data_IF_720620907564
#
_entry.id   IF_720620907564
#
_cell.length_a   1.000
_cell.length_b   1.000
_cell.length_c   1.000
_cell.angle_alpha   90.00
_cell.angle_beta   90.00
_cell.angle_gamma   90.00
#
_symmetry.space_group_name_H-M   'P 1'
#
loop_
_entity.id
_entity.type
_entity.pdbx_description
1 polymer ?
#
# COMPACT_ATOMS: atom_id res chain seq x y z
N UNK A 1 -20.73 1.58 31.54
CA UNK A 1 -19.71 0.47 31.74
C UNK A 1 -19.62 -0.22 30.26
N UNK A 2 -20.93 0.04 29.42
CA UNK A 2 -20.39 -0.40 28.02
C UNK A 2 -19.56 0.27 27.63
N UNK A 3 -19.66 1.24 27.14
CA UNK A 3 -19.15 2.35 26.80
C UNK A 3 -17.83 2.64 26.81
N UNK A 4 -16.95 2.35 28.12
CA UNK A 4 -15.89 2.39 28.51
C UNK A 4 -15.15 1.48 27.19
N UNK A 5 -15.87 -0.21 28.16
CA UNK A 5 -15.16 -1.09 27.07
C UNK A 5 -15.52 -1.23 26.19
N UNK A 6 -16.40 -0.36 25.11
CA UNK A 6 -16.14 -0.50 24.03
C UNK A 6 -15.19 0.50 23.17
N UNK A 7 -15.26 1.42 24.13
CA UNK A 7 -14.09 2.41 23.88
C UNK A 7 -12.73 1.53 23.97
N UNK A 8 -11.96 0.86 24.67
CA UNK A 8 -11.25 0.38 25.00
C UNK A 8 -10.87 -0.99 24.14
N UNK A 9 -12.27 -1.67 23.40
CA UNK A 9 -11.84 -2.57 22.39
C UNK A 9 -11.73 -1.84 20.60
N UNK A 10 -12.09 -0.85 20.87
CA UNK A 10 -12.20 0.40 19.51
C UNK A 10 -10.32 -0.01 19.30
N UNK A 11 -9.92 0.84 20.96
CA UNK A 11 -8.46 1.51 20.98
C UNK A 11 -7.43 0.28 20.53
N UNK A 12 -7.47 -1.09 21.36
CA UNK A 12 -6.79 -1.93 20.92
C UNK A 12 -6.88 -2.45 19.73
N UNK A 13 -8.02 -2.61 19.01
CA UNK A 13 -7.88 -2.73 17.15
C UNK A 13 -7.32 -1.84 16.53
N UNK A 14 -7.49 -0.78 16.84
CA UNK A 14 -6.76 0.32 15.61
C UNK A 14 -5.10 0.48 16.29
N UNK A 15 -4.69 0.37 17.46
CA UNK A 15 -3.64 0.26 18.12
C UNK A 15 -3.03 -1.22 17.41
N UNK A 16 -3.46 -2.27 17.58
CA UNK A 16 -2.98 -3.86 16.36
C UNK A 16 -2.82 -3.36 15.03
N UNK A 17 -3.63 -2.47 14.50
CA UNK A 17 -3.97 -2.14 12.98
C UNK A 17 -2.58 -1.17 12.59
N UNK A 18 -2.36 -0.02 13.68
CA UNK A 18 -0.99 0.88 13.33
C UNK A 18 0.34 -0.13 13.46
N UNK A 19 0.16 -1.13 14.30
CA UNK A 19 1.66 -1.84 15.14
C UNK A 19 1.94 -2.76 13.60
N UNK A 20 1.01 -3.40 12.85
CA UNK A 20 1.14 -4.12 11.77
C UNK A 20 1.96 -3.67 10.34
N UNK A 21 0.67 -2.28 10.14
CA UNK A 21 1.23 -1.29 9.05
C UNK A 21 2.35 -0.97 9.60
N UNK A 22 2.65 -0.38 10.54
CA UNK A 22 4.23 -0.14 11.03
C UNK A 22 5.00 -1.07 10.08
N UNK A 23 4.85 -2.55 10.87
CA UNK A 23 5.63 -3.54 10.81
C UNK A 23 6.24 -4.13 9.34
N UNK A 24 5.05 -3.88 8.47
CA UNK A 24 4.81 -4.24 6.98
C UNK A 24 5.88 -3.49 6.44
N UNK A 25 6.17 -1.67 6.69
CA UNK A 25 6.92 -1.35 5.73
C UNK A 25 7.72 -0.85 6.46
N UNK A 26 8.38 -0.62 7.50
CA UNK A 26 9.67 -0.58 8.12
C UNK A 26 10.25 -1.82 7.78
N UNK A 27 9.85 -2.86 7.31
CA UNK A 27 10.58 -4.41 7.28
C UNK A 27 10.97 -4.18 5.85
N UNK A 28 10.83 -3.58 5.08
CA UNK A 28 11.56 -3.17 4.13
C UNK A 28 12.50 -2.75 3.77
N UNK A 29 12.91 -1.54 4.68
CA UNK A 29 13.77 -0.76 4.76
C UNK A 29 15.08 -1.35 5.38
N UNK A 30 14.64 -2.35 6.47
CA UNK A 30 15.62 -3.42 7.19
C UNK A 30 16.20 -4.24 6.03
N UNK A 31 15.33 -4.52 4.89
CA UNK A 31 15.77 -5.93 3.61
C UNK A 31 16.14 -5.11 2.35
N UNK A 32 15.92 -3.96 2.60
CA UNK A 32 16.33 -3.05 1.23
C UNK A 32 17.97 -3.51 0.11
N UNK A 33 18.65 -3.80 0.83
CA UNK A 33 20.29 -4.10 0.27
C UNK A 33 19.76 -5.65 -0.25
N UNK A 34 18.79 -6.40 0.09
CA UNK A 34 18.74 -7.66 -0.59
C UNK A 34 17.39 -7.41 -1.77
N UNK A 35 16.82 -6.43 -1.35
CA UNK A 35 15.91 -6.51 -2.96
C UNK A 35 16.82 -5.68 -4.13
N UNK A 36 17.23 -4.69 -3.58
CA UNK A 36 18.67 -4.01 -4.62
C UNK A 36 19.70 -5.38 -5.13
N UNK A 37 19.76 -6.18 -4.25
CA UNK A 37 20.65 -7.13 -4.85
C UNK A 37 19.92 -8.15 -5.71
N UNK A 38 18.92 -8.39 -5.31
CA UNK A 38 17.95 -9.46 -5.72
C UNK A 38 17.35 -8.98 -7.47
N UNK A 39 16.89 -7.69 -7.51
CA UNK A 39 16.88 -6.81 -8.73
C UNK A 39 17.83 -6.35 -9.60
N UNK A 40 19.40 -6.44 -9.41
CA UNK A 40 20.65 -6.31 -9.84
C UNK A 40 20.40 -4.76 -10.14
N UNK A 41 19.96 -3.84 -8.91
CA UNK A 41 20.03 -2.56 -8.91
C UNK A 41 20.64 -1.76 -7.96
N UNK A 42 21.20 -0.48 -8.02
CA UNK A 42 21.98 -0.20 -6.60
C UNK A 42 21.00 0.24 -5.93
N UNK A 43 21.95 0.27 -4.27
CA UNK A 43 20.93 0.62 -3.26
C UNK A 43 20.47 2.06 -3.37
N UNK A 44 21.56 2.85 -4.20
CA UNK A 44 21.33 3.81 -3.85
C UNK A 44 20.09 4.24 -4.91
N UNK A 45 19.50 4.03 -5.84
CA UNK A 45 18.31 3.79 -6.21
C UNK A 45 17.48 3.11 -6.03
N UNK A 46 17.67 2.07 -5.15
CA UNK A 46 16.99 1.59 -4.23
C UNK A 46 16.15 2.87 -3.28
N UNK A 47 16.82 3.06 -2.52
CA UNK A 47 16.75 4.26 -1.58
C UNK A 47 15.90 5.37 -2.22
N UNK A 48 16.26 6.00 -3.16
CA UNK A 48 15.67 6.78 -4.07
C UNK A 48 13.86 6.46 -4.74
N UNK A 49 13.84 5.31 -5.00
CA UNK A 49 12.37 4.80 -4.87
C UNK A 49 11.55 5.12 -3.42
N UNK A 50 12.71 4.38 -2.72
CA UNK A 50 11.70 4.33 -1.13
C UNK A 50 11.53 5.82 -0.87
N UNK A 51 12.28 6.75 -0.81
CA UNK A 51 11.93 8.35 -0.69
C UNK A 51 10.73 9.43 -1.81
N UNK A 52 10.97 8.76 -2.46
CA UNK A 52 9.97 9.03 -3.31
C UNK A 52 8.39 8.50 -2.95
N UNK A 53 8.46 6.72 -2.77
CA UNK A 53 7.33 6.67 -1.97
C UNK A 53 6.56 7.30 -0.52
N UNK A 54 7.71 7.70 0.14
CA UNK A 54 7.41 7.89 1.38
C UNK A 54 6.73 9.35 1.31
N UNK A 55 7.07 10.19 0.24
CA UNK A 55 6.83 11.57 -0.03
C UNK A 55 5.40 11.32 -0.71
N UNK A 56 5.26 10.77 -1.53
CA UNK A 56 4.10 10.18 -2.02
C UNK A 56 3.02 9.78 -1.12
N UNK A 57 3.46 8.74 -0.13
CA UNK A 57 2.54 8.28 0.71
C UNK A 57 2.20 9.54 1.48
N UNK A 58 3.12 10.15 2.34
CA UNK A 58 2.86 10.98 3.75
C UNK A 58 2.03 11.96 2.54
N UNK A 59 1.99 12.67 1.82
CA UNK A 59 1.22 14.03 1.02
C UNK A 59 -0.07 13.30 0.26
N UNK A 60 0.11 11.83 -0.10
CA UNK A 60 -1.28 11.48 -0.78
C UNK A 60 -2.38 10.72 0.26
N UNK A 61 -1.84 10.33 1.54
CA UNK A 61 -3.02 10.18 2.71
C UNK A 61 -3.72 11.48 2.72
N UNK A 62 -3.23 12.27 3.21
CA UNK A 62 -4.14 13.72 3.53
C UNK A 62 -4.95 13.85 2.81
N UNK A 63 -4.24 14.08 1.36
CA UNK A 63 -5.01 14.75 0.02
C UNK A 63 -6.16 13.40 -0.43
N UNK A 64 -5.31 12.44 -0.44
CA UNK A 64 -6.96 11.19 -0.77
C UNK A 64 -8.25 11.34 0.53
N UNK A 65 -7.46 11.44 1.73
CA UNK A 65 -8.64 11.77 2.97
C UNK A 65 -9.76 12.99 2.60
N UNK A 66 -8.78 14.15 2.40
CA UNK A 66 -9.56 15.56 2.06
C UNK A 66 -10.65 15.19 1.09
N UNK A 67 -9.66 14.66 0.04
CA UNK A 67 -10.88 14.57 -1.38
C UNK A 67 -12.10 13.41 -1.09
N UNK A 68 -12.31 12.05 -0.05
CA UNK A 68 -12.86 11.70 -0.08
C UNK A 68 -13.69 11.80 1.08
N UNK A 69 -13.53 13.01 1.93
CA UNK A 69 -14.04 13.23 3.36
C UNK A 69 -15.51 13.65 2.87
N UNK A 70 -15.91 13.89 2.17
CA UNK A 70 -17.71 14.12 1.90
C UNK A 70 -17.89 13.35 1.27
N UNK A 71 -17.66 12.06 0.38
CA UNK A 71 -18.24 10.89 0.15
C UNK A 71 -18.78 9.77 0.92
N UNK A 72 -20.44 9.65 0.63
CA UNK A 72 -21.05 8.60 1.36
C UNK A 72 -20.37 7.25 1.47
N UNK A 73 -20.26 6.31 2.23
CA UNK A 73 -19.30 5.41 2.27
C UNK A 73 -19.41 4.51 1.12
N UNK A 74 -20.82 3.93 0.87
CA UNK A 74 -21.32 3.41 -0.49
C UNK A 74 -20.55 4.09 -1.45
N UNK A 75 -20.26 5.47 -2.17
CA UNK A 75 -19.81 5.64 -2.83
C UNK A 75 -18.04 5.24 -2.92
N UNK A 76 -17.75 5.51 -1.82
CA UNK A 76 -16.15 5.55 -1.37
C UNK A 76 -15.89 4.00 -1.67
N UNK A 77 -16.51 3.05 -1.11
CA UNK A 77 -16.43 1.72 -1.50
C UNK A 77 -16.44 1.02 -3.01
N UNK A 78 -17.78 1.86 -3.58
CA UNK A 78 -17.52 1.35 -5.27
C UNK A 78 -16.07 1.98 -6.20
N UNK A 79 -15.80 3.43 -5.22
CA UNK A 79 -14.66 4.33 -6.19
C UNK A 79 -13.08 3.26 -6.08
N UNK A 80 -13.40 3.07 -4.53
CA UNK A 80 -12.14 1.87 -4.28
C UNK A 80 -12.59 0.51 -5.04
N UNK A 81 -13.06 -0.04 -5.77
CA UNK A 81 -13.77 -0.77 -6.34
C UNK A 81 -13.28 -0.79 -7.47
N UNK A 82 -13.51 0.21 -8.47
CA UNK A 82 -13.57 0.97 -9.86
C UNK A 82 -11.81 0.38 -9.98
N UNK A 83 -11.09 1.50 -8.93
CA UNK A 83 -9.54 1.75 -9.13
C UNK A 83 -9.31 0.31 -9.10
N UNK A 84 -9.33 -0.67 -8.02
CA UNK A 84 -8.84 -1.38 -7.73
C UNK A 84 -8.83 -2.45 -9.15
N UNK A 85 -10.19 -2.33 -9.74
CA UNK A 85 -10.25 -3.13 -10.86
C UNK A 85 -9.47 -2.68 -12.23
N UNK A 86 -9.18 -1.29 -12.23
CA UNK A 86 -8.16 -0.56 -13.14
C UNK A 86 -7.13 -1.01 -13.13
N UNK A 87 -6.88 -0.91 -12.01
CA UNK A 87 -5.19 -1.02 -11.80
C UNK A 87 -4.93 -2.36 -11.97
N UNK A 88 -5.49 -3.24 -11.77
CA UNK A 88 -5.61 -4.53 -12.18
C UNK A 88 -5.58 -4.99 -13.37
N UNK A 89 -6.09 -4.75 -14.41
CA UNK A 89 -6.17 -4.84 -15.33
C UNK A 89 -4.83 -4.36 -15.96
N UNK A 90 -4.51 -2.99 -16.08
CA UNK A 90 -3.09 -2.05 -16.02
C UNK A 90 -2.01 -3.48 -16.17
N UNK A 91 -1.95 -3.69 -14.77
CA UNK A 91 -0.82 -4.63 -14.46
C UNK A 91 -1.11 -5.60 -15.32
N UNK A 92 -2.14 -6.51 -15.68
CA UNK A 92 -2.37 -7.51 -16.63
C UNK A 92 -2.15 -7.14 -17.69
N UNK A 93 -1.74 -6.13 -18.40
CA UNK A 93 -1.95 -5.55 -19.63
C UNK A 93 -0.44 -5.32 -19.47
N UNK A 94 0.61 -4.84 -18.71
CA UNK A 94 2.13 -4.67 -18.25
C UNK A 94 2.97 -5.51 -18.61
N UNK A 95 2.31 -6.74 -17.69
CA UNK A 95 3.05 -8.51 -17.31
C UNK A 95 2.47 -9.08 -18.55
N UNK A 96 2.16 -8.44 -19.43
CA UNK A 96 1.55 -8.69 -20.95
C UNK A 96 1.81 -10.39 -21.19
N UNK A 97 0.44 -11.60 -21.27
CA UNK A 97 0.59 -12.80 -21.51
C UNK A 97 1.87 -13.38 -22.29
N UNK A 98 2.59 -12.65 -23.59
CA UNK A 98 3.87 -12.75 -23.22
C UNK A 98 5.11 -13.65 -22.92
N UNK A 99 5.10 -12.91 -21.30
CA UNK A 99 6.39 -13.17 -20.14
C UNK A 99 5.72 -14.09 -19.49
N UNK A 100 4.62 -14.55 -19.00
CA UNK A 100 4.02 -15.23 -18.69
C UNK A 100 4.35 -16.77 -19.23
N UNK A 101 3.71 -16.86 -20.44
CA UNK A 101 4.23 -17.94 -21.66
C UNK A 101 5.52 -18.32 -21.96
N UNK A 102 6.71 -17.09 -22.63
CA UNK A 102 8.11 -17.35 -22.61
C UNK A 102 8.37 -18.04 -21.24
N UNK A 103 8.25 -17.93 -19.98
CA UNK A 103 8.77 -18.91 -18.60
C UNK A 103 8.27 -20.30 -18.64
N UNK A 104 7.12 -20.37 -19.50
CA UNK A 104 6.89 -21.96 -19.45
C UNK A 104 7.26 -23.01 -20.62
N UNK A 105 8.43 -22.67 -21.38
CA UNK A 105 9.41 -23.54 -22.31
C UNK A 105 10.24 -24.09 -21.60
#
# INVERSE_FOLDING_TARGET
MNYFVKYVENLFISCHYFFLNGTSEYVIAGILDKIAEANHISVSSAGQLITVFSVAFGAGTPFLIAMFARMDRKKLLVYALTVFSVINILIAIITGYEMLMCRIE
#
